data_IF_181563311124
#
_entry.id   IF_181563311124
#
_cell.length_a   1.000
_cell.length_b   1.000
_cell.length_c   1.000
_cell.angle_alpha   90.00
_cell.angle_beta   90.00
_cell.angle_gamma   90.00
#
_symmetry.space_group_name_H-M   'P 1'
#
loop_
_entity.id
_entity.type
_entity.pdbx_description
1 polymer ?
#
# COMPACT_ATOMS: atom_id res chain seq x y z
N UNK A 1 11.60 -10.72 -2.89
CA UNK A 1 10.90 -12.02 -1.95
C UNK A 1 11.49 -13.11 -2.09
N UNK A 2 11.82 -13.99 -0.85
CA UNK A 2 11.95 -15.51 -1.13
C UNK A 2 10.85 -15.88 -1.80
N UNK A 3 10.97 -17.22 -2.58
CA UNK A 3 9.71 -18.02 -3.24
C UNK A 3 9.12 -18.65 -2.00
N UNK A 4 9.55 -18.92 -0.98
CA UNK A 4 9.63 -19.66 -0.10
C UNK A 4 7.93 -18.92 1.08
N UNK A 5 8.56 -17.94 1.08
CA UNK A 5 7.92 -16.81 1.96
C UNK A 5 5.90 -16.30 1.31
N UNK A 6 5.74 -16.44 2.41
CA UNK A 6 4.00 -16.05 1.93
C UNK A 6 3.98 -14.35 1.66
N UNK A 7 3.03 -14.09 1.20
CA UNK A 7 2.64 -12.97 1.31
C UNK A 7 2.40 -11.85 2.21
N UNK A 8 0.88 -12.93 2.44
CA UNK A 8 0.46 -12.35 3.57
C UNK A 8 0.89 -12.44 4.85
N UNK A 9 2.35 -13.76 5.09
CA UNK A 9 3.36 -13.47 6.04
C UNK A 9 3.83 -12.34 6.25
N UNK A 10 4.30 -11.89 5.03
CA UNK A 10 4.99 -10.13 5.06
C UNK A 10 4.59 -9.00 5.09
N UNK A 11 3.06 -9.31 4.79
CA UNK A 11 2.47 -8.09 4.73
C UNK A 11 1.46 -8.21 6.52
N UNK A 12 1.69 -9.11 7.12
CA UNK A 12 0.90 -9.28 8.49
C UNK A 12 2.35 -8.72 9.48
N UNK A 13 3.44 -9.26 8.97
CA UNK A 13 4.01 -9.09 9.89
C UNK A 13 4.93 -7.33 9.86
N UNK A 14 4.96 -6.64 8.68
CA UNK A 14 5.25 -5.11 8.54
C UNK A 14 4.18 -4.50 9.19
N UNK A 15 2.77 -4.86 8.78
CA UNK A 15 1.67 -4.17 9.27
C UNK A 15 1.09 -4.11 11.30
N UNK A 16 1.59 -5.67 11.99
CA UNK A 16 1.51 -5.48 13.05
C UNK A 16 2.99 -4.87 13.80
N UNK A 17 4.14 -4.83 12.99
CA UNK A 17 5.31 -4.48 13.55
C UNK A 17 5.44 -2.54 13.64
N UNK A 18 4.63 -2.54 12.53
CA UNK A 18 4.67 -0.77 12.46
C UNK A 18 3.50 -0.11 13.01
N UNK A 19 2.25 -0.84 13.30
CA UNK A 19 1.19 -0.22 14.19
C UNK A 19 1.52 -0.56 15.89
N UNK A 20 2.52 -1.52 15.77
CA UNK A 20 2.64 -1.04 17.41
C UNK A 20 4.21 -0.10 17.59
N UNK A 21 4.78 0.15 16.49
CA UNK A 21 5.70 1.12 16.99
C UNK A 21 5.33 2.16 16.44
N UNK A 22 4.44 2.51 15.73
CA UNK A 22 3.50 3.69 16.09
C UNK A 22 2.65 4.45 17.12
N UNK A 23 2.23 3.34 17.63
CA UNK A 23 1.32 3.29 18.91
C UNK A 23 2.24 3.19 20.04
N UNK A 24 3.59 2.63 19.83
CA UNK A 24 4.30 3.52 21.27
C UNK A 24 5.07 4.24 21.03
N UNK A 25 5.36 5.19 20.20
CA UNK A 25 5.65 6.68 19.91
C UNK A 25 4.93 7.34 20.08
N UNK A 26 3.51 7.20 20.01
CA UNK A 26 2.69 8.14 20.34
C UNK A 26 2.20 8.89 19.36
N UNK A 27 2.78 8.67 17.79
CA UNK A 27 3.04 10.00 16.98
C UNK A 27 1.60 10.41 16.08
N UNK A 28 0.43 9.50 16.50
CA UNK A 28 -0.76 9.56 16.25
C UNK A 28 -1.73 10.08 17.58
N UNK A 29 -2.76 10.91 17.01
CA UNK A 29 -3.73 11.02 18.26
C UNK A 29 -4.68 10.14 18.54
N UNK A 30 -4.96 9.08 19.18
CA UNK A 30 -5.49 7.53 19.24
C UNK A 30 -5.01 6.34 19.15
N UNK A 31 -5.32 5.44 18.81
CA UNK A 31 -4.97 4.01 18.03
C UNK A 31 -4.47 4.17 16.82
N UNK A 32 -3.49 3.77 16.35
CA UNK A 32 -2.81 3.93 14.66
C UNK A 32 -3.57 2.33 14.83
N UNK A 33 -4.26 2.04 13.79
CA UNK A 33 -4.12 0.48 12.53
C UNK A 33 -4.50 0.78 11.43
N UNK A 34 -3.50 -0.19 10.68
CA UNK A 34 -3.99 0.01 9.31
C UNK A 34 -5.39 -0.81 8.65
N UNK A 35 -6.06 -0.35 7.72
CA UNK A 35 -6.92 -1.22 7.00
C UNK A 35 -6.73 -2.69 6.68
N UNK A 36 -7.49 -3.38 7.15
CA UNK A 36 -7.62 -4.51 7.07
C UNK A 36 -7.05 -5.35 5.74
N UNK A 37 -7.36 -5.03 4.56
CA UNK A 37 -7.21 -5.39 3.05
C UNK A 37 -5.47 -5.16 3.13
N UNK A 38 -5.22 -5.28 1.75
CA UNK A 38 -3.72 -4.81 1.50
C UNK A 38 -3.79 -5.67 -0.30
N UNK A 39 -3.26 -4.66 -0.98
CA UNK A 39 -2.96 -4.77 -2.44
C UNK A 39 -1.33 -5.09 -3.14
N UNK A 40 -1.40 -5.79 -3.68
CA UNK A 40 0.05 -6.23 -3.93
C UNK A 40 0.20 -6.47 -5.84
N UNK A 41 1.06 -5.65 -6.33
CA UNK A 41 1.77 -5.85 -7.37
C UNK A 41 3.33 -6.39 -7.63
N UNK A 42 3.40 -7.16 -8.80
CA UNK A 42 4.92 -7.71 -8.80
C UNK A 42 5.38 -6.31 -9.82
N UNK A 43 6.94 -6.49 -9.61
CA UNK A 43 7.83 -5.56 -10.32
C UNK A 43 9.33 -6.82 -10.81
N UNK A 44 9.54 -6.19 -11.71
CA UNK A 44 10.93 -6.73 -11.81
C UNK A 44 12.42 -6.67 -11.31
N UNK A 45 13.56 -6.76 -10.93
CA UNK A 45 14.29 -5.92 -10.09
C UNK A 45 15.30 -4.87 -10.49
N UNK A 46 14.82 -5.27 -12.25
CA UNK A 46 15.81 -3.57 -12.78
C UNK A 46 14.59 -2.71 -12.59
N UNK A 47 13.68 -2.95 -12.41
CA UNK A 47 12.23 -1.42 -11.80
C UNK A 47 12.44 -1.18 -10.33
N UNK A 48 13.63 -1.56 -9.54
CA UNK A 48 13.66 -1.47 -8.32
C UNK A 48 13.91 0.25 -7.88
N UNK A 49 14.43 0.39 -8.84
CA UNK A 49 15.22 2.35 -8.44
C UNK A 49 13.92 3.19 -8.85
N UNK A 50 12.94 2.88 -9.73
CA UNK A 50 11.74 3.41 -10.33
C UNK A 50 10.69 3.54 -8.86
N UNK A 51 10.66 2.04 -7.84
CA UNK A 51 9.77 1.82 -6.84
C UNK A 51 10.21 2.69 -5.74
N UNK A 52 11.31 2.67 -5.92
CA UNK A 52 12.27 3.39 -4.59
C UNK A 52 11.54 4.72 -5.01
N UNK A 53 11.72 5.77 -5.90
CA UNK A 53 11.82 7.23 -6.15
C UNK A 53 10.29 7.38 -6.27
N UNK A 54 9.35 6.57 -6.79
CA UNK A 54 7.91 6.56 -6.48
C UNK A 54 7.68 6.57 -4.80
N UNK A 55 7.96 5.70 -3.83
CA UNK A 55 8.10 5.63 -2.78
C UNK A 55 8.16 7.19 -2.11
N UNK A 56 9.74 7.39 -2.39
CA UNK A 56 10.38 8.88 -1.41
C UNK A 56 9.57 10.04 -1.93
N UNK A 57 8.80 10.13 -3.10
CA UNK A 57 8.02 11.21 -3.52
C UNK A 57 6.61 10.92 -3.21
N UNK A 58 6.32 10.09 -2.23
CA UNK A 58 4.94 9.77 -2.41
C UNK A 58 3.72 10.68 -1.71
N UNK A 59 3.96 11.61 -0.33
CA UNK A 59 3.75 13.38 0.12
C UNK A 59 3.46 13.97 -1.63
N UNK A 60 4.65 13.96 -1.91
CA UNK A 60 4.09 15.27 -3.17
C UNK A 60 3.65 14.66 -4.43
N UNK A 61 3.46 13.44 -4.66
CA UNK A 61 2.51 12.69 -5.85
C UNK A 61 0.83 12.80 -4.55
N UNK A 62 0.54 12.29 -3.83
CA UNK A 62 -1.09 12.47 -2.95
C UNK A 62 -1.38 13.92 -3.27
N UNK A 63 -0.43 14.96 -2.70
CA UNK A 63 -0.87 16.55 -2.89
C UNK A 63 -2.08 16.96 -4.08
N UNK A 64 -1.07 15.71 -5.24
CA UNK A 64 -2.37 16.40 -6.63
C UNK A 64 -3.02 15.31 -7.13
N UNK A 65 -2.82 14.20 -6.34
CA UNK A 65 -3.85 12.86 -6.88
C UNK A 65 -3.97 12.21 -5.93
N UNK A 66 -5.21 11.48 -5.66
CA UNK A 66 -6.26 10.80 -4.35
C UNK A 66 -5.68 9.39 -4.87
N UNK A 67 -5.90 8.99 -3.49
CA UNK A 67 -5.63 7.35 -3.30
C UNK A 67 -6.25 6.97 -4.58
N UNK A 68 -7.67 7.08 -4.36
CA UNK A 68 -8.62 6.54 -5.52
C UNK A 68 -7.68 6.36 -6.72
N UNK A 69 -7.88 7.79 -7.56
CA UNK A 69 -7.30 7.97 -8.46
C UNK A 69 -5.84 6.40 -9.44
N UNK A 70 -5.30 6.46 -8.10
CA UNK A 70 -3.93 5.95 -8.16
C UNK A 70 -4.22 4.38 -7.96
N UNK A 71 -5.00 4.33 -7.38
CA UNK A 71 -5.41 2.48 -6.97
C UNK A 71 -6.41 2.20 -8.60
N UNK A 72 -6.76 2.69 -8.98
CA UNK A 72 -7.74 2.58 -10.22
C UNK A 72 -6.47 2.12 -11.37
N UNK A 73 -5.61 3.44 -11.56
CA UNK A 73 -4.66 2.89 -12.52
C UNK A 73 -3.51 1.95 -12.32
N UNK A 74 -3.65 1.59 -10.72
CA UNK A 74 -3.04 0.31 -10.44
C UNK A 74 -3.62 -1.04 -11.37
N UNK A 75 -4.68 -1.13 -10.91
CA UNK A 75 -5.71 -1.90 -11.69
C UNK A 75 -5.83 -1.92 -12.68
N UNK A 76 -5.46 -1.00 -13.75
CA UNK A 76 -5.62 -0.29 -14.86
C UNK A 76 -3.98 -1.01 -16.18
N UNK A 77 -3.52 -0.92 -14.90
CA UNK A 77 -1.89 -0.29 -15.56
C UNK A 77 -1.33 -2.54 -15.25
N UNK A 78 -1.79 -2.82 -14.33
CA UNK A 78 -1.58 -4.64 -14.48
C UNK A 78 -2.98 -5.14 -14.78
N UNK A 79 -3.71 -4.85 -15.28
CA UNK A 79 -4.63 -5.12 -16.21
C UNK A 79 -5.37 -6.25 -15.12
N UNK A 80 -5.99 -5.83 -14.42
CA UNK A 80 -6.94 -6.03 -13.19
C UNK A 80 -8.12 -6.00 -13.64
N UNK A 81 -8.53 -7.11 -13.80
CA UNK A 81 -10.22 -7.34 -14.04
C UNK A 81 -10.78 -6.62 -12.89
N UNK A 82 -12.10 -5.80 -12.21
CA UNK A 82 -12.61 -5.19 -10.97
C UNK A 82 -14.69 -5.35 -11.12
N UNK A 83 -14.57 -5.64 -10.39
CA UNK A 83 -16.27 -4.71 -10.24
C UNK A 83 -15.91 -3.46 -9.39
N UNK A 84 -16.37 -2.63 -9.73
CA UNK A 84 -16.83 -1.25 -9.17
C UNK A 84 -17.89 -1.13 -7.60
N UNK A 85 -18.22 -2.12 -7.47
CA UNK A 85 -19.37 -2.69 -6.36
C UNK A 85 -18.40 -3.14 -5.12
N UNK A 86 -17.27 -4.05 -5.52
CA UNK A 86 -15.76 -5.23 -4.95
C UNK A 86 -14.95 -3.74 -4.12
N UNK A 87 -14.76 -2.63 -4.90
CA UNK A 87 -13.81 -1.77 -4.39
C UNK A 87 -13.71 -1.12 -3.20
N UNK A 88 -12.68 -0.39 -2.47
CA UNK A 88 -13.33 0.88 -1.49
C UNK A 88 -14.04 1.43 -1.13
N UNK A 89 -14.53 1.29 0.13
CA UNK A 89 -15.36 2.39 0.50
C UNK A 89 -14.60 3.66 0.28
N UNK A 90 -14.96 4.71 -0.65
CA UNK A 90 -14.19 6.32 -0.45
C UNK A 90 -13.88 6.69 0.86
N UNK A 91 -12.94 7.42 1.77
CA UNK A 91 -13.44 8.29 2.45
C UNK A 91 -12.91 9.49 1.99
N UNK A 92 -13.43 10.60 1.20
CA UNK A 92 -14.19 11.91 1.12
C UNK A 92 -13.39 12.87 1.84
#
# INVERSE_FOLDING_TARGET
LKPSMALSDLVRDIKNNSSKFINEQGWVKGKFSWQEGYGAFSYAHSQIEQVYQYILNQEQHHSKRSFKEEYLDFLAKFEIDHKTEYLFDWVE
#
